data_IF_679393865125
#
_entry.id   IF_679393865125
#
_cell.length_a   1.000
_cell.length_b   1.000
_cell.length_c   1.000
_cell.angle_alpha   90.00
_cell.angle_beta   90.00
_cell.angle_gamma   90.00
#
_symmetry.space_group_name_H-M   'P 1'
#
loop_
_entity.id
_entity.type
_entity.pdbx_description
1 polymer ?
#
# COMPACT_ATOMS: atom_id res chain seq x y z
N UNK A 1 35.14 74.41 -29.81
CA UNK A 1 35.25 72.78 -30.62
C UNK A 1 35.70 72.03 -29.65
N UNK A 2 34.68 71.06 -29.96
CA UNK A 2 35.43 69.67 -29.52
C UNK A 2 34.18 68.92 -28.13
N UNK A 3 33.26 68.97 -28.27
CA UNK A 3 32.64 67.47 -28.32
C UNK A 3 32.91 66.30 -27.02
N UNK A 4 31.38 66.19 -26.39
CA UNK A 4 31.30 65.02 -25.70
C UNK A 4 29.53 64.56 -26.37
N UNK A 5 30.26 63.45 -26.98
CA UNK A 5 28.84 62.49 -27.21
C UNK A 5 28.45 61.12 -26.48
N UNK A 6 27.55 60.89 -26.69
CA UNK A 6 26.59 59.24 -25.79
C UNK A 6 27.45 58.08 -25.09
N UNK A 7 26.45 57.63 -24.47
CA UNK A 7 25.77 56.75 -25.35
C UNK A 7 25.47 55.91 -23.44
N UNK A 8 24.03 55.82 -23.74
CA UNK A 8 22.83 55.38 -22.32
C UNK A 8 22.73 53.87 -23.32
N UNK A 9 23.61 52.39 -22.97
CA UNK A 9 23.20 51.53 -23.09
C UNK A 9 21.61 50.68 -22.61
N UNK A 10 20.85 50.64 -23.53
CA UNK A 10 19.76 49.55 -23.28
C UNK A 10 19.92 47.81 -23.13
N UNK A 11 20.05 47.52 -22.29
CA UNK A 11 20.37 45.93 -22.27
C UNK A 11 19.02 45.32 -22.47
N UNK A 12 18.97 44.85 -23.80
CA UNK A 12 17.80 44.11 -24.18
C UNK A 12 17.66 42.69 -23.55
N UNK A 13 17.12 42.33 -22.57
CA UNK A 13 17.54 40.70 -22.49
C UNK A 13 16.06 40.18 -22.77
N UNK A 14 17.06 39.72 -23.64
CA UNK A 14 15.98 38.53 -24.36
C UNK A 14 15.34 36.96 -23.94
N UNK A 15 14.09 37.29 -22.76
CA UNK A 15 13.85 35.78 -22.20
C UNK A 15 13.29 35.11 -23.33
N UNK A 16 14.53 34.11 -23.42
CA UNK A 16 14.08 32.58 -24.01
C UNK A 16 13.32 32.07 -23.12
N UNK A 17 11.20 32.28 -23.69
CA UNK A 17 10.50 31.38 -23.04
C UNK A 17 10.60 29.50 -23.56
N UNK A 18 11.67 29.30 -22.46
CA UNK A 18 11.84 28.05 -22.36
C UNK A 18 10.59 27.50 -21.72
N UNK A 19 9.33 27.04 -22.73
CA UNK A 19 8.33 26.28 -22.37
C UNK A 19 9.11 24.86 -21.70
N UNK A 20 9.10 24.70 -20.49
CA UNK A 20 8.94 23.75 -19.44
C UNK A 20 7.57 23.47 -19.78
N UNK A 21 7.49 22.27 -20.02
CA UNK A 21 5.66 21.49 -20.14
C UNK A 21 5.75 21.10 -18.48
N UNK A 22 5.42 22.05 -17.63
CA UNK A 22 4.82 21.00 -16.35
C UNK A 22 3.92 20.02 -16.58
N UNK A 23 3.37 18.62 -17.19
CA UNK A 23 3.06 18.17 -17.50
C UNK A 23 3.15 17.04 -16.26
N UNK A 24 3.65 17.82 -14.85
CA UNK A 24 3.57 16.77 -13.64
C UNK A 24 2.49 16.83 -13.52
N UNK A 25 1.16 16.54 -13.56
CA UNK A 25 -0.33 16.00 -12.80
C UNK A 25 0.27 14.78 -12.83
N UNK A 26 0.94 14.18 -11.66
CA UNK A 26 1.16 12.93 -11.18
C UNK A 26 -0.72 12.17 -11.50
N UNK A 27 -0.97 11.14 -12.24
CA UNK A 27 -2.19 10.60 -12.41
C UNK A 27 -2.40 10.24 -10.63
N UNK A 28 -3.89 9.81 -9.93
CA UNK A 28 -4.03 9.57 -9.27
C UNK A 28 -3.27 8.17 -8.58
N UNK A 29 -2.56 8.05 -7.69
CA UNK A 29 -1.91 6.22 -7.93
C UNK A 29 -3.44 5.79 -7.11
N UNK A 30 -3.29 4.00 -7.79
CA UNK A 30 -4.63 3.58 -7.85
C UNK A 30 -4.54 3.47 -6.21
N UNK A 31 -5.80 3.10 -5.27
CA UNK A 31 -5.81 2.57 -4.06
C UNK A 31 -5.66 1.86 -3.83
N UNK A 32 -4.80 1.25 -3.03
CA UNK A 32 -4.68 -0.18 -2.95
C UNK A 32 -6.08 -0.91 -2.18
N UNK A 33 -6.54 -2.31 -2.71
CA UNK A 33 -7.74 -2.69 -2.57
C UNK A 33 -7.39 -3.60 -0.76
N UNK A 34 -8.33 -3.53 -0.22
CA UNK A 34 -8.24 -4.07 1.26
C UNK A 34 -9.21 -5.50 1.23
N UNK A 35 -8.28 -5.77 2.09
CA UNK A 35 -9.34 -7.27 2.59
C UNK A 35 -10.81 -7.41 3.23
N UNK A 36 -10.96 -7.80 2.73
CA UNK A 36 -12.45 -8.10 3.86
C UNK A 36 -13.33 -9.45 4.13
N UNK A 37 -14.32 -9.53 4.94
CA UNK A 37 -14.84 -11.12 4.63
C UNK A 37 -15.99 -11.39 3.87
N UNK A 38 -16.36 -10.44 2.83
CA UNK A 38 -17.43 -9.96 1.56
C UNK A 38 -16.72 -10.48 0.16
N UNK A 39 -15.28 -10.02 0.11
CA UNK A 39 -14.47 -10.76 -1.23
C UNK A 39 -13.55 -11.64 -0.79
N UNK A 40 -13.60 -12.92 -1.47
CA UNK A 40 -12.87 -13.40 -2.08
C UNK A 40 -11.29 -13.14 -1.60
N UNK A 41 -9.90 -13.26 -1.20
CA UNK A 41 -8.98 -12.66 -1.18
C UNK A 41 -8.21 -12.76 -2.18
N UNK A 42 -8.30 -14.43 -2.83
CA UNK A 42 -7.98 -14.59 -4.41
C UNK A 42 -8.29 -13.21 -5.73
N UNK A 43 -9.65 -13.19 -5.40
CA UNK A 43 -10.28 -11.70 -5.88
C UNK A 43 -9.03 -10.42 -5.75
N UNK A 44 -9.15 -9.74 -4.48
CA UNK A 44 -8.32 -9.00 -4.45
C UNK A 44 -6.73 -9.18 -5.01
N UNK A 45 -6.26 -10.32 -4.98
CA UNK A 45 -4.72 -10.62 -5.08
C UNK A 45 -4.81 -10.33 -6.42
N UNK A 46 -5.37 -10.73 -7.10
CA UNK A 46 -5.68 -10.51 -8.88
C UNK A 46 -5.33 -9.38 -9.47
N UNK A 47 -6.05 -8.23 -8.59
CA UNK A 47 -5.79 -7.43 -9.42
C UNK A 47 -5.47 -5.92 -8.22
N UNK A 48 -4.73 -6.46 -7.48
CA UNK A 48 -3.60 -5.89 -6.42
C UNK A 48 -2.59 -4.95 -7.85
N UNK A 49 -2.15 -4.04 -7.52
CA UNK A 49 -1.26 -3.02 -8.42
C UNK A 49 -0.16 -3.04 -7.49
N UNK A 50 0.81 -4.10 -7.93
CA UNK A 50 1.90 -4.67 -8.28
C UNK A 50 3.19 -3.58 -8.01
N UNK A 51 4.11 -2.98 -8.21
CA UNK A 51 5.10 -2.02 -8.40
C UNK A 51 4.71 -0.59 -8.79
N UNK A 52 3.67 -0.46 -7.99
CA UNK A 52 3.02 0.98 -8.50
C UNK A 52 2.85 1.69 -6.62
N UNK A 53 2.31 1.20 -5.40
CA UNK A 53 1.51 1.44 -4.05
C UNK A 53 3.25 1.43 -3.55
N UNK A 54 3.47 3.03 -3.28
CA UNK A 54 4.09 3.28 -2.32
C UNK A 54 4.03 3.20 -0.63
N UNK A 55 5.21 3.12 -0.16
CA UNK A 55 4.91 2.94 1.54
C UNK A 55 3.66 3.83 2.21
N UNK A 56 3.85 5.35 1.14
CA UNK A 56 3.10 5.91 1.56
C UNK A 56 1.78 5.99 1.09
N UNK A 57 1.65 5.89 0.00
CA UNK A 57 0.09 5.31 -0.43
C UNK A 57 -0.26 3.93 0.82
N UNK A 58 0.80 3.08 0.57
CA UNK A 58 -0.21 2.06 1.43
C UNK A 58 -0.42 2.45 3.41
N UNK A 59 0.29 3.50 3.97
CA UNK A 59 0.39 4.29 4.62
C UNK A 59 -1.48 5.11 4.62
N UNK A 60 -0.98 6.05 3.95
CA UNK A 60 -2.34 6.27 3.76
C UNK A 60 -3.81 5.53 3.43
N UNK A 61 -3.96 4.51 2.72
CA UNK A 61 -4.79 3.74 3.12
C UNK A 61 -4.87 2.87 4.29
N UNK A 62 -4.16 1.78 4.56
CA UNK A 62 -4.07 0.85 5.27
C UNK A 62 -4.37 0.69 6.81
N UNK A 63 -3.30 2.43 6.91
CA UNK A 63 -2.88 2.91 8.39
C UNK A 63 -1.81 1.99 8.95
N UNK A 64 -1.41 2.19 10.08
CA UNK A 64 -0.29 1.60 11.10
C UNK A 64 -0.22 -0.27 11.18
N UNK A 65 0.44 -0.71 10.15
CA UNK A 65 0.73 -2.06 10.05
C UNK A 65 0.82 -2.36 11.49
N UNK A 66 0.54 -3.86 11.66
CA UNK A 66 0.50 -4.24 13.74
C UNK A 66 1.61 -4.62 13.68
N UNK A 67 2.85 -4.94 12.60
CA UNK A 67 4.01 -5.49 12.77
C UNK A 67 4.71 -5.28 11.40
N UNK A 68 5.95 -4.59 11.53
CA UNK A 68 6.92 -4.49 10.67
C UNK A 68 7.97 -5.83 11.10
N UNK A 69 8.37 -6.33 9.85
CA UNK A 69 9.25 -7.31 9.80
C UNK A 69 10.38 -7.44 8.70
N UNK A 70 11.39 -8.32 8.57
CA UNK A 70 12.42 -8.30 7.54
C UNK A 70 12.18 -10.00 7.36
N UNK A 71 11.61 -9.79 5.64
CA UNK A 71 11.19 -12.06 5.13
C UNK A 71 12.37 -12.39 5.39
N UNK A 72 12.41 -13.43 4.82
CA UNK A 72 13.54 -14.40 4.49
C UNK A 72 13.99 -14.22 3.07
N UNK A 73 13.64 -13.17 2.70
CA UNK A 73 14.32 -12.96 1.19
C UNK A 73 15.10 -11.29 1.75
N UNK A 74 14.83 -10.88 2.61
CA UNK A 74 15.60 -9.78 3.18
C UNK A 74 14.46 -8.46 2.97
N UNK A 75 13.19 -8.51 1.99
CA UNK A 75 12.71 -7.49 2.40
C UNK A 75 12.22 -7.12 3.23
N UNK A 76 11.44 -6.13 2.60
CA UNK A 76 10.56 -5.18 4.03
C UNK A 76 9.09 -5.89 3.83
N UNK A 77 8.76 -6.76 5.04
CA UNK A 77 6.99 -6.73 5.06
C UNK A 77 6.44 -6.08 6.55
N UNK A 78 4.90 -5.70 5.89
CA UNK A 78 4.08 -4.52 6.91
C UNK A 78 3.08 -5.70 6.98
N UNK A 79 2.77 -6.40 8.31
CA UNK A 79 1.69 -7.43 8.21
C UNK A 79 0.29 -6.36 9.27
N UNK A 80 -0.51 -6.66 8.46
CA UNK A 80 -2.48 -6.45 8.89
C UNK A 80 -2.95 -7.70 8.99
N UNK A 81 -4.15 -7.14 9.75
CA UNK A 81 -5.09 -8.26 9.90
C UNK A 81 -6.11 -7.85 9.49
N UNK A 82 -6.71 -9.06 8.57
CA UNK A 82 -8.49 -9.08 8.20
C UNK A 82 -9.91 -9.80 8.89
N UNK A 83 -10.44 -9.03 8.64
CA UNK A 83 -11.68 -8.94 9.84
C UNK A 83 -11.97 -8.35 10.53
N UNK A 84 -13.62 -8.05 10.78
CA UNK A 84 -14.18 -7.23 11.46
C UNK A 84 -13.88 -7.63 13.29
N UNK A 85 -13.31 -6.45 13.90
CA UNK A 85 -13.55 -6.77 15.42
C UNK A 85 -14.63 -6.79 16.02
N UNK A 86 -15.39 -7.71 16.28
CA UNK A 86 -16.55 -7.78 16.75
C UNK A 86 -16.86 -7.06 18.01
N UNK A 87 -17.91 -6.17 17.92
CA UNK A 87 -18.65 -5.83 19.35
C UNK A 87 -18.81 -6.40 20.31
N UNK A 88 -18.08 -7.21 21.49
CA UNK A 88 -18.70 -7.95 22.76
C UNK A 88 -18.91 -6.70 23.91
N UNK A 89 -20.21 -7.07 24.38
CA UNK A 89 -20.63 -6.77 25.78
C UNK A 89 -20.01 -7.67 26.82
N UNK A 90 -19.26 -7.42 27.60
CA UNK A 90 -18.91 -8.06 29.16
C UNK A 90 -19.47 -7.19 30.01
N UNK A 91 -20.42 -7.94 31.11
CA UNK A 91 -20.95 -7.70 32.50
C UNK A 91 -20.04 -7.87 33.25
N UNK A 92 -19.27 -6.87 33.72
CA UNK A 92 -18.10 -6.64 35.35
C UNK A 92 -18.78 -7.65 36.31
N UNK A 93 -17.91 -8.65 36.59
CA UNK A 93 -18.06 -9.80 37.87
C UNK A 93 -17.95 -8.95 39.20
N UNK A 94 -17.81 -7.67 39.53
CA UNK A 94 -17.44 -7.22 40.38
C UNK A 94 -18.76 -6.29 40.56
N UNK A 95 -19.65 -5.76 39.38
CA UNK A 95 -20.45 -4.67 39.42
C UNK A 95 -21.61 -4.98 38.37
N UNK A 96 -22.56 -5.80 39.26
CA UNK A 96 -23.68 -6.30 38.22
C UNK A 96 -24.70 -5.71 37.31
N UNK A 97 -24.25 -4.20 37.05
CA UNK A 97 -24.62 -3.00 36.34
C UNK A 97 -23.78 -2.13 35.18
N UNK A 98 -22.65 -2.93 35.44
CA UNK A 98 -21.56 -2.39 33.89
C UNK A 98 -21.44 -3.15 33.55
N UNK A 99 -22.25 -3.06 31.98
CA UNK A 99 -21.75 -3.68 30.90
C UNK A 99 -20.54 -2.80 29.91
N UNK A 100 -19.37 -3.19 29.57
CA UNK A 100 -18.80 -2.96 28.52
C UNK A 100 -18.45 -3.28 27.23
N UNK A 101 -18.57 -2.67 26.85
CA UNK A 101 -18.38 -2.80 25.16
C UNK A 101 -16.98 -3.00 24.51
N UNK A 102 -16.44 -4.24 24.58
CA UNK A 102 -15.31 -4.33 23.59
C UNK A 102 -14.93 -4.74 22.31
N UNK A 103 -14.61 -4.11 21.20
CA UNK A 103 -14.29 -4.86 20.31
C UNK A 103 -13.15 -5.60 19.93
N UNK A 104 -13.81 -6.60 19.96
CA UNK A 104 -12.39 -7.63 19.65
C UNK A 104 -12.76 -9.04 18.74
N UNK A 105 -11.87 -9.73 18.35
CA UNK A 105 -11.50 -10.68 16.98
C UNK A 105 -11.55 -12.12 17.83
N UNK A 106 -13.04 -12.54 17.29
CA UNK A 106 -13.52 -13.83 17.74
C UNK A 106 -12.88 -14.80 17.78
N UNK A 107 -12.91 -15.54 19.30
CA UNK A 107 -11.74 -16.83 19.44
C UNK A 107 -12.33 -18.47 18.47
N UNK A 108 -11.43 -18.74 17.26
CA UNK A 108 -12.27 -19.25 16.44
C UNK A 108 -12.10 -18.71 14.59
N UNK A 109 -12.08 -17.49 14.36
CA UNK A 109 -11.51 -17.15 13.39
C UNK A 109 -10.21 -17.39 13.24
N UNK A 110 -9.32 -18.10 12.84
CA UNK A 110 -7.73 -17.92 12.74
C UNK A 110 -7.94 -16.62 12.20
N UNK A 111 -6.92 -15.62 12.84
CA UNK A 111 -6.44 -14.68 12.26
C UNK A 111 -5.87 -14.38 11.13
N UNK A 112 -6.69 -14.16 9.84
CA UNK A 112 -6.40 -13.63 8.54
C UNK A 112 -5.52 -12.85 8.91
N UNK A 113 -3.69 -12.84 8.12
CA UNK A 113 -3.67 -11.87 7.65
C UNK A 113 -3.14 -11.36 6.66
N UNK A 114 -2.70 -10.25 6.50
CA UNK A 114 -2.40 -10.37 4.93
C UNK A 114 -0.78 -9.26 5.21
N UNK A 115 0.38 -9.66 4.40
CA UNK A 115 1.64 -9.27 4.16
C UNK A 115 2.01 -8.24 3.30
N UNK A 116 2.12 -6.75 2.84
CA UNK A 116 2.72 -6.17 2.19
C UNK A 116 4.13 -6.41 1.90
N UNK A 117 4.50 -7.03 1.03
CA UNK A 117 6.22 -7.12 0.58
C UNK A 117 6.62 -5.63 0.05
N UNK A 118 7.39 -4.77 0.69
CA UNK A 118 8.15 -3.64 -0.56
C UNK A 118 9.65 -4.34 -0.55
N UNK A 119 9.90 -3.40 -2.17
CA UNK A 119 10.95 -3.34 -2.35
C UNK A 119 12.11 -2.75 -1.50
N UNK A 120 13.17 -2.26 -2.55
CA UNK A 120 14.23 -1.26 -1.64
C UNK A 120 13.71 0.21 -1.85
N UNK A 121 13.38 0.28 -3.01
CA UNK A 121 12.58 1.77 -3.22
C UNK A 121 11.63 1.79 -2.53
N UNK A 122 10.73 1.01 -1.41
CA UNK A 122 9.94 1.27 -0.64
C UNK A 122 8.53 1.22 -1.66
N UNK A 123 7.59 0.61 -2.81
CA UNK A 123 7.25 0.04 -3.45
C UNK A 123 6.99 -1.32 -3.41
N UNK A 124 5.45 -1.51 -3.21
CA UNK A 124 4.88 -2.64 -2.90
C UNK A 124 5.00 -3.88 -3.99
N UNK A 125 5.66 -4.85 -4.00
CA UNK A 125 6.07 -5.83 -4.95
C UNK A 125 5.78 -7.57 -5.10
N UNK A 126 4.77 -7.33 -3.72
CA UNK A 126 3.95 -8.84 -3.53
C UNK A 126 3.07 -7.89 -2.26
N UNK A 127 1.57 -8.96 -2.36
CA UNK A 127 1.12 -9.08 -1.40
C UNK A 127 0.85 -10.76 -1.29
N UNK A 128 1.10 -11.27 0.37
CA UNK A 128 0.95 -12.62 0.44
C UNK A 128 -0.21 -12.47 1.93
N UNK A 129 -1.48 -12.92 1.49
CA UNK A 129 -2.57 -13.97 1.96
C UNK A 129 -2.56 -15.12 2.89
N UNK A 130 -3.13 -14.79 4.28
CA UNK A 130 -2.50 -15.84 5.11
C UNK A 130 -3.49 -16.39 5.73
N UNK A 131 -4.36 -17.50 5.38
CA UNK A 131 -5.67 -18.09 6.35
C UNK A 131 -5.46 -18.47 7.29
N UNK A 132 -4.03 -19.64 7.53
CA UNK A 132 -3.93 -20.26 8.79
C UNK A 132 -2.33 -20.93 8.91
N UNK A 133 -2.15 -19.80 10.17
CA UNK A 133 -0.68 -20.07 10.62
C UNK A 133 0.25 -20.18 8.85
N UNK A 134 1.76 -20.11 9.34
CA UNK A 134 2.76 -20.37 8.42
C UNK A 134 2.31 -21.15 7.26
N UNK A 135 2.69 -20.97 6.01
CA UNK A 135 3.24 -21.56 4.77
C UNK A 135 1.93 -21.92 4.22
N UNK A 136 0.89 -21.99 4.42
CA UNK A 136 -0.15 -22.19 3.20
C UNK A 136 -1.22 -20.94 2.27
N UNK A 137 -0.41 -19.47 2.46
CA UNK A 137 -0.74 -18.50 1.77
C UNK A 137 -0.70 -18.16 0.53
N UNK A 138 -1.61 -17.47 -0.24
CA UNK A 138 -1.77 -17.35 -1.31
C UNK A 138 -0.94 -15.78 -1.87
N UNK A 139 -0.35 -15.65 -2.87
CA UNK A 139 0.44 -14.47 -2.91
C UNK A 139 -0.38 -14.06 -4.68
N UNK A 140 0.01 -12.12 -4.39
CA UNK A 140 -0.46 -11.50 -5.45
C UNK A 140 0.12 -11.85 -6.81
N UNK A 141 1.56 -12.08 -6.60
CA UNK A 141 2.81 -12.36 -7.51
C UNK A 141 1.78 -13.91 -7.97
N UNK A 142 1.51 -14.70 -7.38
CA UNK A 142 1.17 -16.25 -7.79
C UNK A 142 0.03 -15.91 -8.46
N UNK A 143 -0.76 -15.62 -8.20
CA UNK A 143 -2.21 -15.61 -8.90
C UNK A 143 -2.04 -14.75 -10.04
N UNK A 144 -1.82 -13.57 -10.16
CA UNK A 144 -1.33 -13.04 -11.24
C UNK A 144 -0.50 -13.85 -12.33
N UNK A 145 0.34 -13.97 -12.37
CA UNK A 145 1.63 -15.03 -12.67
C UNK A 145 0.23 -16.50 -13.57
N UNK A 146 -0.49 -16.96 -12.56
CA UNK A 146 -1.27 -17.81 -13.34
C UNK A 146 -2.27 -17.34 -13.97
N UNK A 147 -2.76 -16.11 -13.97
CA UNK A 147 -3.60 -15.60 -14.78
C UNK A 147 -2.96 -14.95 -16.63
N UNK A 148 -1.84 -14.96 -16.33
CA UNK A 148 -0.72 -14.91 -17.20
C UNK A 148 -0.81 -16.03 -18.25
N UNK A 149 -0.76 -17.14 -17.84
CA UNK A 149 -0.61 -18.20 -18.11
C UNK A 149 0.85 -18.72 -18.27
N UNK A 150 1.92 -18.10 -17.38
CA UNK A 150 3.03 -18.43 -16.89
C UNK A 150 3.43 -19.41 -15.96
N UNK A 151 2.46 -20.36 -15.89
CA UNK A 151 2.83 -21.64 -15.44
C UNK A 151 2.90 -22.60 -15.69
N UNK A 152 4.44 -23.22 -15.61
CA UNK A 152 4.75 -24.49 -16.31
C UNK A 152 4.88 -24.52 -18.16
N UNK A 153 5.55 -24.06 -17.97
CA UNK A 153 6.51 -24.43 -19.48
C UNK A 153 7.70 -25.28 -19.26
N UNK A 154 7.86 -26.78 -18.41
CA UNK A 154 8.55 -27.36 -18.47
C UNK A 154 8.16 -28.62 -19.18
N UNK A 155 8.92 -28.76 -20.50
CA UNK A 155 8.77 -29.84 -21.14
C UNK A 155 10.02 -31.24 -20.51
#
# INVERSE_FOLDING_TARGET
MKSVSNVLWAITIAIAAATTTLAGHAAPLPMPPSFTDEVAPAVVLRTYPLGVITKQAAFSHHGKAIHTLILPNGKEGWVYEVGDKQAKTYQHPTKEKQKHTVYETEPGNGMRTYTLEFDDKGVVIDVLYNEQGRHDGLTALQVQRKVRGEGHSVK
#
